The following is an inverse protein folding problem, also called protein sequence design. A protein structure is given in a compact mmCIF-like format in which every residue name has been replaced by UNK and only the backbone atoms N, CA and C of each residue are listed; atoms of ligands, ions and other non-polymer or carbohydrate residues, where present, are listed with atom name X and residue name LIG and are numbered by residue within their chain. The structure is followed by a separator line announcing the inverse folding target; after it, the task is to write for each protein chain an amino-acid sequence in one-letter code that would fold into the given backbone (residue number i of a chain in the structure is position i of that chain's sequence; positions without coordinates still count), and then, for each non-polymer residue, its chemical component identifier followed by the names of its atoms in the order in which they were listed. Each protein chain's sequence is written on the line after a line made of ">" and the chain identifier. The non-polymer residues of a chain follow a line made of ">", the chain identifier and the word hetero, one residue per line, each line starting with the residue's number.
data_IF_262321447848
#
_entry.id   IF_262321447848
#
_cell.length_a   1.000
_cell.length_b   1.000
_cell.length_c   1.000
_cell.angle_alpha   90.00
_cell.angle_beta   90.00
_cell.angle_gamma   90.00
#
_symmetry.space_group_name_H-M   'P 1'
#
loop_
_entity.id
_entity.type
_entity.pdbx_description
1 polymer ?
#
# COMPACT_ATOMS: atom_id res chain seq x y z
N UNK A 1 20.27 -14.78 -9.94
CA UNK A 1 20.17 -13.67 -10.33
C UNK A 1 18.75 -12.98 -9.66
N UNK A 2 18.76 -11.90 -9.04
CA UNK A 2 17.90 -10.93 -9.43
C UNK A 2 17.48 -9.86 -7.80
N UNK A 3 18.66 -10.26 -6.30
CA UNK A 3 18.78 -9.65 -5.39
C UNK A 3 19.09 -7.79 -5.78
N UNK A 4 19.68 -7.97 -6.68
CA UNK A 4 19.95 -6.23 -7.12
C UNK A 4 19.13 -5.38 -7.69
N UNK A 5 17.31 -6.54 -8.01
CA UNK A 5 16.77 -5.65 -8.68
C UNK A 5 15.70 -5.17 -7.63
N UNK A 6 15.47 -5.80 -7.31
CA UNK A 6 14.16 -5.26 -5.72
C UNK A 6 14.93 -4.24 -4.78
N UNK A 7 16.31 -4.10 -4.71
CA UNK A 7 16.68 -3.27 -3.91
C UNK A 7 16.57 -1.91 -4.70
N UNK A 8 16.36 -1.75 -6.47
CA UNK A 8 16.68 -0.80 -6.84
C UNK A 8 15.14 -0.27 -7.00
N UNK A 9 14.04 -0.96 -6.92
CA UNK A 9 12.30 -0.73 -7.04
C UNK A 9 11.59 -0.31 -5.77
N UNK A 10 12.54 -0.94 -4.48
CA UNK A 10 12.35 0.02 -3.07
C UNK A 10 12.94 1.08 -2.88
N UNK A 11 13.78 1.47 -3.23
CA UNK A 11 15.01 2.61 -3.46
C UNK A 11 13.99 3.72 -3.92
N UNK A 12 13.47 3.53 -5.54
CA UNK A 12 12.33 4.08 -6.25
C UNK A 12 11.35 4.80 -5.63
N UNK A 13 10.43 3.36 -5.26
CA UNK A 13 9.38 3.73 -4.17
C UNK A 13 9.40 4.54 -3.00
N UNK A 14 10.45 3.84 -2.05
CA UNK A 14 10.89 4.96 -1.02
C UNK A 14 10.78 6.81 -1.65
N UNK A 15 11.38 6.88 -2.78
CA UNK A 15 11.91 8.22 -3.01
C UNK A 15 10.44 9.00 -3.54
N UNK A 16 9.63 7.73 -4.14
CA UNK A 16 8.29 8.70 -4.48
C UNK A 16 7.26 8.78 -3.11
N UNK A 17 7.35 8.37 -2.61
CA UNK A 17 6.90 8.12 -1.07
C UNK A 17 7.23 9.14 -0.32
N UNK A 18 8.57 9.55 -0.04
CA UNK A 18 9.31 10.63 0.67
C UNK A 18 8.53 11.81 -0.26
N UNK A 19 8.82 11.98 -1.78
CA UNK A 19 8.24 13.08 -2.35
C UNK A 19 6.53 13.26 -1.94
N UNK A 20 5.61 12.67 -1.56
CA UNK A 20 4.14 12.53 -1.75
C UNK A 20 3.94 13.02 -0.44
N UNK A 21 4.77 12.40 0.81
CA UNK A 21 4.59 13.07 1.94
C UNK A 21 5.49 14.63 1.93
N UNK A 22 6.23 15.41 0.97
CA UNK A 22 6.26 16.45 0.96
C UNK A 22 5.28 17.35 0.90
N UNK A 23 4.42 16.82 0.03
CA UNK A 23 2.98 17.57 -0.66
C UNK A 23 1.92 16.21 -0.55
N UNK A 24 0.76 16.88 0.45
CA UNK A 24 -0.06 16.11 0.16
C UNK A 24 -1.19 16.28 -0.43
N UNK A 25 -1.55 16.86 -1.05
CA UNK A 25 -2.47 17.24 -2.27
C UNK A 25 -2.16 16.48 -3.59
N UNK A 26 -0.52 16.14 -4.04
CA UNK A 26 -0.04 15.38 -5.08
C UNK A 26 -0.03 14.22 -4.09
N UNK A 27 0.05 13.65 -2.78
CA UNK A 27 -0.31 12.66 -2.18
C UNK A 27 -1.64 12.00 -2.85
N UNK A 28 -2.55 12.64 -2.41
CA UNK A 28 -4.13 11.87 -2.06
C UNK A 28 -4.60 12.18 -3.53
N UNK A 29 -4.08 12.53 -4.61
CA UNK A 29 -4.42 12.63 -6.20
C UNK A 29 -3.45 11.62 -6.75
N UNK A 30 -2.52 10.77 -5.80
CA UNK A 30 -1.57 9.66 -6.85
C UNK A 30 -3.02 8.74 -6.14
N UNK A 31 -2.78 8.81 -4.15
CA UNK A 31 -3.75 7.38 -4.29
C UNK A 31 -5.15 7.12 -4.47
N UNK A 32 -5.64 8.38 -5.20
CA UNK A 32 -6.78 8.09 -5.57
C UNK A 32 -7.01 7.28 -7.04
N UNK A 33 -5.74 7.20 -8.19
CA UNK A 33 -5.46 6.73 -9.23
C UNK A 33 -5.18 5.07 -8.09
N UNK A 34 -4.19 4.94 -7.79
CA UNK A 34 -3.34 3.87 -7.30
C UNK A 34 -4.15 2.67 -6.75
N UNK A 35 -5.36 2.88 -5.72
CA UNK A 35 -6.25 2.27 -5.31
C UNK A 35 -7.21 1.55 -6.57
N UNK A 36 -7.52 2.55 -7.23
CA UNK A 36 -7.65 1.90 -8.45
C UNK A 36 -7.39 0.97 -9.43
N UNK A 37 -6.10 0.98 -9.01
CA UNK A 37 -5.31 -0.41 -10.17
C UNK A 37 -5.74 -1.45 -10.02
N UNK A 38 -5.97 -2.35 -11.18
CA UNK A 38 -6.00 -3.97 -11.40
C UNK A 38 -5.00 -4.83 -10.83
N UNK A 39 -4.12 -4.03 -10.37
CA UNK A 39 -2.85 -5.12 -9.54
C UNK A 39 -2.88 -5.14 -8.25
N UNK A 40 -3.00 -5.96 -7.95
CA UNK A 40 -3.11 -5.98 -6.43
C UNK A 40 -1.67 -5.38 -5.44
N UNK A 41 -0.99 -5.72 -6.16
CA UNK A 41 0.27 -5.00 -5.64
C UNK A 41 0.91 -3.79 -5.19
N UNK A 42 -0.30 -2.99 -6.18
CA UNK A 42 -0.36 -1.41 -5.98
C UNK A 42 -1.31 -1.08 -5.27
N UNK A 43 -2.49 -1.95 -5.46
CA UNK A 43 -3.41 -1.88 -4.27
C UNK A 43 -3.23 -1.66 -3.13
N UNK A 44 -1.99 -2.66 -2.63
CA UNK A 44 -1.73 -3.26 -1.20
C UNK A 44 -0.79 -1.91 -1.01
N UNK A 45 0.37 -1.77 -1.68
CA UNK A 45 0.90 -0.50 -1.43
C UNK A 45 0.22 0.83 -1.61
N UNK A 46 -0.59 1.14 -2.28
CA UNK A 46 -1.52 2.36 -2.29
C UNK A 46 -1.86 2.32 -0.74
N UNK A 47 -3.08 0.95 -0.19
CA UNK A 47 -3.51 1.14 0.79
C UNK A 47 -2.71 1.70 2.08
N UNK A 48 -1.65 0.61 2.21
CA UNK A 48 -0.55 0.92 3.20
C UNK A 48 0.03 2.88 3.35
N UNK A 49 0.29 3.12 2.16
CA UNK A 49 0.23 4.82 2.40
C UNK A 49 -0.51 5.44 2.49
N UNK A 50 -2.02 5.35 2.26
CA UNK A 50 -3.26 5.60 2.70
C UNK A 50 -3.11 5.92 4.26
N UNK A 51 -3.14 4.63 4.71
CA UNK A 51 -3.03 4.52 6.25
C UNK A 51 -2.20 5.04 7.04
N UNK A 52 -0.76 5.48 6.34
CA UNK A 52 0.74 6.21 6.79
C UNK A 52 0.49 7.93 6.80
N UNK A 53 -0.83 8.37 6.13
CA UNK A 53 -0.73 9.95 5.61
C UNK A 53 -2.64 10.13 6.14
N UNK A 54 -2.72 9.46 6.64
CA UNK A 54 -4.78 9.29 7.32
C UNK A 54 -5.76 9.67 6.32
N UNK A 55 -5.34 9.21 5.37
CA UNK A 55 -6.07 9.60 3.44
C UNK A 55 -7.18 7.85 3.24
N UNK A 56 -8.28 8.34 2.74
CA UNK A 56 -9.23 7.60 2.75
C UNK A 56 -9.10 6.21 3.37
N UNK A 57 -8.86 6.41 4.94
CA UNK A 57 -8.76 4.95 5.73
C UNK A 57 -9.25 4.04 5.96
N UNK A 58 -10.99 4.29 5.94
CA UNK A 58 -12.00 3.36 5.51
C UNK A 58 -12.26 2.11 4.52
N UNK A 59 -11.41 3.05 3.67
CA UNK A 59 -11.98 2.77 2.11
C UNK A 59 -10.25 1.55 2.20
N UNK A 60 -9.60 2.02 2.32
CA UNK A 60 -8.14 1.40 2.03
C UNK A 60 -7.95 0.15 2.89
N UNK A 61 -8.48 -0.03 4.06
CA UNK A 61 -9.17 -0.87 5.37
C UNK A 61 -9.92 -1.94 4.46
N UNK A 62 -11.48 -1.61 3.78
CA UNK A 62 -12.06 -2.80 2.99
C UNK A 62 -11.19 -3.39 1.96
N UNK A 63 -10.78 -2.41 1.62
CA UNK A 63 -9.88 -3.49 -0.03
C UNK A 63 -8.44 -4.11 0.57
N UNK A 64 -8.24 -3.70 1.65
CA UNK A 64 -7.17 -5.12 2.07
C UNK A 64 -7.79 -6.07 2.43
N UNK A 65 -8.95 -5.68 3.52
CA UNK A 65 -9.84 -7.36 3.97
C UNK A 65 -9.84 -7.74 2.97
N UNK A 66 -10.95 -7.43 1.53
CA UNK A 66 -11.04 -8.19 0.71
C UNK A 66 -9.91 -9.01 -0.25
N UNK A 67 -8.84 -8.25 -0.08
CA UNK A 67 -7.65 -8.88 -0.83
C UNK A 67 -7.46 -9.70 0.07
N UNK A 68 -7.19 -9.96 1.37
CA UNK A 68 -6.50 -10.68 2.35
C UNK A 68 -7.78 -12.11 1.96
N UNK A 69 -9.05 -11.95 2.02
CA UNK A 69 -9.54 -13.36 2.00
C UNK A 69 -9.93 -13.62 0.65
N UNK A 70 -8.95 -13.40 -0.48
CA UNK A 70 -8.80 -14.00 -1.85
C UNK A 70 -7.67 -14.82 -1.76
N UNK A 71 -8.43 -16.45 -1.47
CA UNK A 71 -7.56 -17.37 -1.36
C UNK A 71 -6.39 -17.69 -3.49
N UNK A 72 -6.93 -17.04 -4.83
CA UNK A 72 -6.17 -17.16 -5.28
C UNK A 72 -5.14 -16.06 -5.42
N UNK A 73 -4.79 -15.38 -4.36
CA UNK A 73 -3.79 -13.79 -4.55
C UNK A 73 -2.47 -14.06 -3.78
N UNK A 74 -2.91 -15.71 -2.90
CA UNK A 74 -1.46 -16.34 -2.53
C UNK A 74 -0.22 -15.34 -1.46
N UNK A 75 0.61 -15.22 -2.07
CA UNK A 75 1.48 -14.24 -1.10
C UNK A 75 1.18 -13.18 -0.74
N UNK A 76 -0.24 -12.52 -1.95
CA UNK A 76 -0.81 -11.21 -1.61
C UNK A 76 -1.60 -10.92 -0.45
N UNK A 77 -2.28 -11.95 -0.63
CA UNK A 77 -3.15 -12.25 0.45
C UNK A 77 -2.47 -12.11 1.76
N UNK A 78 -1.64 -12.52 2.41
CA UNK A 78 -0.62 -12.61 3.36
C UNK A 78 -0.04 -11.45 3.58
N UNK A 79 0.68 -10.45 2.43
CA UNK A 79 1.06 -8.89 2.18
C UNK A 79 -0.31 -8.07 2.25
N UNK A 80 -1.93 -8.40 2.32
CA UNK A 80 -2.56 -7.50 2.88
C UNK A 80 -3.11 -7.63 4.03
N UNK A 81 -3.16 -8.55 5.05
CA UNK A 81 -3.04 -8.88 5.89
C UNK A 81 -2.13 -8.34 6.87
N UNK A 82 -0.39 -8.55 6.71
CA UNK A 82 0.37 -7.79 7.68
C UNK A 82 0.27 -6.56 7.36
N UNK A 83 0.00 -5.60 6.37
CA UNK A 83 -0.90 -4.30 6.41
C UNK A 83 -2.05 -3.88 7.29
N UNK A 84 -2.67 -5.00 7.33
CA UNK A 84 -3.69 -4.56 8.38
C UNK A 84 -3.49 -4.69 9.50
N UNK A 85 -2.57 -5.65 10.25
CA UNK A 85 -1.87 -6.05 11.54
C UNK A 85 -1.13 -4.78 12.10
N UNK A 86 -0.07 -4.10 11.06
CA UNK A 86 0.87 -3.88 11.20
C UNK A 86 0.48 -1.93 11.67
N UNK A 87 -1.15 -1.61 11.02
CA UNK A 87 -1.87 -0.83 11.58
C UNK A 87 -2.81 -0.89 12.48
N UNK A 88 -3.24 -2.19 12.80
CA UNK A 88 -4.12 -2.01 14.11
C UNK A 88 -3.12 -2.15 15.24
N UNK A 89 -1.84 -2.59 15.26
CA UNK A 89 -0.80 -2.73 16.55
C UNK A 89 -0.54 -1.29 16.75
N UNK A 90 -0.42 0.07 15.60
CA UNK A 90 -0.07 1.54 15.78
C UNK A 90 -1.11 2.39 16.84
N UNK A 91 -2.20 1.47 17.05
CA UNK A 91 -3.40 1.75 17.50
C UNK A 91 -3.51 1.96 18.91
N UNK A 92 -2.48 1.19 19.73
CA UNK A 92 -2.47 0.63 21.02
C UNK A 92 -0.79 1.31 21.87
#
# INVERSE_FOLDING_TARGET
>A
MDNKRGNKAADKLYKIIHNMKQDIYLAENMLDILIESNEPNVKIWACSVAFDIDYKFKEAEKILEHITNSSDLGILSLSAEMVLENHKGKTT
#
